data_IF_974929640556
#
_entry.id   IF_974929640556
#
_cell.length_a   1.000
_cell.length_b   1.000
_cell.length_c   1.000
_cell.angle_alpha   90.00
_cell.angle_beta   90.00
_cell.angle_gamma   90.00
#
_symmetry.space_group_name_H-M   'P 1'
#
loop_
_entity.id
_entity.type
_entity.pdbx_description
1 polymer ?
#
# COMPACT_ATOMS: atom_id res chain seq x y z
N UNK A 1 -3.87 32.58 4.64
CA UNK A 1 -2.44 32.16 4.62
C UNK A 1 -1.82 31.03 5.24
N UNK A 2 -2.04 30.14 5.06
CA UNK A 2 -1.78 28.62 6.06
C UNK A 2 -1.11 27.69 5.52
N UNK A 3 -0.84 27.38 4.33
CA UNK A 3 -0.71 26.41 2.93
C UNK A 3 1.14 25.83 3.24
N UNK A 4 1.80 26.56 4.33
CA UNK A 4 2.73 26.09 4.63
C UNK A 4 3.94 25.91 5.85
N UNK A 5 2.90 25.65 6.82
CA UNK A 5 3.64 24.79 8.19
C UNK A 5 2.66 23.56 8.76
N UNK A 6 3.26 22.12 7.76
CA UNK A 6 3.16 20.80 8.64
C UNK A 6 3.95 19.76 7.57
N UNK A 7 4.59 20.08 6.97
CA UNK A 7 5.91 19.14 6.17
C UNK A 7 6.85 18.49 6.85
N UNK A 8 6.86 17.83 8.02
CA UNK A 8 7.87 17.68 9.30
C UNK A 8 7.34 16.48 9.98
N UNK A 9 8.57 15.39 10.44
CA UNK A 9 9.38 14.55 9.62
C UNK A 9 8.41 13.32 9.29
N UNK A 10 7.90 12.80 8.15
CA UNK A 10 6.93 11.68 8.45
C UNK A 10 8.06 10.26 7.79
N UNK A 11 9.53 10.79 7.38
CA UNK A 11 10.48 9.97 7.29
C UNK A 11 11.00 8.49 8.45
N UNK A 12 10.01 9.44 9.59
CA UNK A 12 10.45 8.20 10.72
C UNK A 12 9.66 7.07 11.03
N UNK A 13 8.64 6.61 9.98
CA UNK A 13 8.12 5.63 9.71
C UNK A 13 8.71 4.58 8.70
N UNK A 14 9.53 5.20 8.05
CA UNK A 14 10.78 4.30 7.23
C UNK A 14 11.20 3.50 7.99
N UNK A 15 11.98 3.39 9.37
CA UNK A 15 12.71 2.85 10.01
C UNK A 15 12.27 1.80 10.80
N UNK A 16 10.71 1.49 10.75
CA UNK A 16 10.27 0.33 11.50
C UNK A 16 10.12 -0.80 10.42
N UNK A 17 9.87 -0.78 8.93
CA UNK A 17 10.19 -1.39 7.78
C UNK A 17 11.44 -1.92 7.82
N UNK A 18 12.78 -1.81 8.65
CA UNK A 18 13.74 -1.95 7.76
C UNK A 18 14.41 -3.19 8.42
N UNK A 19 13.12 -3.48 9.34
CA UNK A 19 13.82 -5.11 10.00
C UNK A 19 13.11 -6.15 9.44
N UNK A 20 12.19 -6.01 8.72
CA UNK A 20 11.19 -7.55 8.04
C UNK A 20 12.34 -7.77 6.72
N UNK A 21 13.03 -7.23 6.22
CA UNK A 21 13.36 -6.76 5.09
C UNK A 21 14.41 -7.94 4.30
N UNK A 22 15.07 -9.25 5.52
CA UNK A 22 15.85 -9.80 4.99
C UNK A 22 15.67 -11.18 4.23
N UNK A 23 14.30 -11.79 4.79
CA UNK A 23 14.19 -12.80 3.91
C UNK A 23 12.55 -13.10 3.23
N UNK A 24 12.01 -12.27 3.03
CA UNK A 24 10.97 -12.04 2.33
C UNK A 24 10.23 -11.52 0.95
N UNK A 25 11.60 -11.81 0.14
CA UNK A 25 12.26 -11.07 -1.01
C UNK A 25 10.85 -11.68 -2.07
N UNK A 26 10.55 -10.39 -2.96
CA UNK A 26 10.14 -10.30 -4.29
C UNK A 26 8.67 -10.49 -4.75
N UNK A 27 7.84 -11.70 -3.47
CA UNK A 27 6.26 -11.55 -4.68
C UNK A 27 4.93 -11.08 -3.47
N UNK A 28 5.45 -11.07 -1.92
CA UNK A 28 4.53 -10.46 -1.04
C UNK A 28 4.15 -9.10 -1.27
N UNK A 29 5.32 -8.12 -1.55
CA UNK A 29 5.32 -6.89 -1.20
C UNK A 29 4.15 -5.98 -1.84
N UNK A 30 3.86 -6.45 -3.24
CA UNK A 30 2.40 -5.87 -3.87
C UNK A 30 1.44 -5.78 -3.41
N UNK A 31 0.81 -6.38 -2.37
CA UNK A 31 -0.33 -6.44 -1.94
C UNK A 31 -0.24 -5.71 -0.22
N UNK A 32 0.75 -6.08 0.65
CA UNK A 32 0.83 -5.45 1.96
C UNK A 32 0.65 -4.00 1.34
N UNK A 33 2.22 -3.52 0.71
CA UNK A 33 2.28 -2.15 0.48
C UNK A 33 1.21 -1.50 -0.15
N UNK A 34 0.42 -1.94 -1.06
CA UNK A 34 -1.29 -0.94 -1.23
C UNK A 34 -1.87 -1.38 -0.29
N UNK A 35 -1.97 -2.07 0.71
CA UNK A 35 -2.73 -2.26 2.12
C UNK A 35 -2.32 -1.24 2.47
N UNK A 36 -1.03 -0.80 2.96
CA UNK A 36 -0.39 0.34 3.94
C UNK A 36 -0.64 1.70 3.19
N UNK A 37 -0.70 1.68 1.99
CA UNK A 37 -0.77 2.46 1.58
C UNK A 37 -2.39 3.57 1.44
N UNK A 38 -3.27 2.19 1.51
CA UNK A 38 -4.35 2.71 1.65
C UNK A 38 -5.03 3.30 3.04
N UNK A 39 -3.92 2.49 3.94
CA UNK A 39 -4.37 2.93 5.35
C UNK A 39 -3.79 4.54 5.80
N UNK A 40 -2.85 4.83 4.71
CA UNK A 40 -1.70 6.09 5.06
C UNK A 40 -2.89 6.95 4.47
N UNK A 41 -3.35 6.96 2.99
CA UNK A 41 -4.80 7.77 2.91
C UNK A 41 -5.87 8.00 3.26
N UNK A 42 -5.86 6.76 4.10
CA UNK A 42 -7.21 7.05 4.98
C UNK A 42 -6.93 8.07 5.81
N UNK A 43 -5.96 7.64 6.92
CA UNK A 43 -4.85 8.82 7.82
C UNK A 43 -5.28 10.33 7.23
N UNK A 44 -4.38 10.65 6.34
CA UNK A 44 -4.63 11.98 5.63
C UNK A 44 -6.03 12.55 5.45
N UNK A 45 -7.01 11.71 5.28
CA UNK A 45 -7.93 12.08 5.03
C UNK A 45 -8.48 12.42 6.43
N UNK A 46 -8.27 11.82 7.97
CA UNK A 46 -9.12 12.04 9.32
C UNK A 46 -8.53 12.61 9.74
N UNK A 47 -6.93 13.32 9.12
CA UNK A 47 -6.06 14.91 9.45
C UNK A 47 -6.65 15.62 8.15
N UNK A 48 -7.55 16.04 7.89
CA UNK A 48 -8.19 16.88 6.70
C UNK A 48 -6.67 17.38 6.03
N UNK A 49 -5.51 16.37 5.95
CA UNK A 49 -4.15 16.75 4.62
C UNK A 49 -4.78 16.88 3.13
N UNK A 50 -5.87 15.55 2.78
CA UNK A 50 -6.81 15.69 1.32
C UNK A 50 -7.68 16.23 1.47
N UNK A 51 -8.73 16.19 0.48
CA UNK A 51 -10.03 16.17 0.24
C UNK A 51 -10.29 14.85 0.16
N UNK A 52 -11.87 14.76 0.28
CA UNK A 52 -13.11 13.48 0.22
C UNK A 52 -12.38 13.64 -1.23
N UNK A 53 -12.62 14.14 -2.36
CA UNK A 53 -12.75 13.96 -3.91
C UNK A 53 -11.17 13.58 -3.90
N UNK A 54 -9.99 13.94 -3.43
CA UNK A 54 -8.53 13.28 -3.70
C UNK A 54 -8.87 12.09 -2.99
N UNK A 55 -9.04 11.41 -1.67
CA UNK A 55 -9.29 10.41 -0.98
C UNK A 55 -9.95 9.12 -2.12
N UNK A 56 -10.96 9.92 -2.70
CA UNK A 56 -12.08 8.49 -3.77
C UNK A 56 -11.03 8.44 -4.65
N UNK A 57 -10.56 9.17 -5.82
CA UNK A 57 -9.54 9.23 -6.59
C UNK A 57 -8.40 8.48 -6.26
N UNK A 58 -7.54 8.78 -5.44
CA UNK A 58 -6.83 7.72 -4.57
C UNK A 58 -7.17 6.38 -4.04
N UNK A 59 -8.21 6.01 -3.73
CA UNK A 59 -8.21 4.94 -3.16
C UNK A 59 -8.97 3.92 -4.13
N UNK A 60 -9.79 4.43 -5.06
CA UNK A 60 -10.21 4.07 -6.32
C UNK A 60 -9.19 3.47 -7.15
N UNK A 61 -8.15 4.02 -7.35
CA UNK A 61 -6.87 3.26 -7.93
C UNK A 61 -5.92 2.57 -7.67
N UNK A 62 -5.79 2.59 -5.90
CA UNK A 62 -4.87 1.41 -4.88
C UNK A 62 -6.18 0.47 -5.02
N UNK A 63 -7.27 0.19 -4.94
CA UNK A 63 -8.11 -1.04 -4.73
C UNK A 63 -7.85 -1.26 -6.13
N UNK A 64 -7.98 -1.01 -7.02
CA UNK A 64 -8.09 -1.41 -8.49
C UNK A 64 -6.67 -2.22 -8.34
N UNK A 65 -5.30 -1.57 -7.94
CA UNK A 65 -3.76 -2.29 -8.55
C UNK A 65 -4.22 -3.33 -7.10
N UNK A 66 -4.72 -3.32 -6.17
CA UNK A 66 -5.09 -4.19 -5.54
C UNK A 66 -5.76 -5.59 -5.84
N UNK A 67 -6.72 -5.61 -6.38
CA UNK A 67 -7.28 -6.36 -7.14
C UNK A 67 -6.74 -7.12 -8.16
N UNK A 68 -6.07 -6.32 -8.79
CA UNK A 68 -5.02 -7.07 -10.00
C UNK A 68 -4.10 -7.66 -9.51
N UNK A 69 -3.19 -7.16 -8.48
CA UNK A 69 -2.03 -7.98 -7.53
C UNK A 69 -2.75 -9.46 -6.87
N UNK A 70 -4.04 -9.39 -6.19
CA UNK A 70 -4.87 -10.59 -5.52
C UNK A 70 -5.11 -11.40 -6.37
N UNK A 71 -5.42 -11.55 -7.77
CA UNK A 71 -5.68 -11.98 -8.88
C UNK A 71 -4.17 -12.78 -9.55
N UNK A 72 -3.43 -12.22 -8.91
CA UNK A 72 -2.09 -12.83 -9.92
C UNK A 72 -1.43 -13.50 -8.91
N UNK A 73 -1.47 -13.56 -7.52
CA UNK A 73 -1.15 -14.23 -6.42
C UNK A 73 -1.93 -15.30 -6.30
N UNK A 74 -3.31 -15.51 -6.94
CA UNK A 74 -3.99 -16.28 -6.76
C UNK A 74 -3.46 -17.32 -7.91
N UNK A 75 -3.61 -16.57 -9.19
CA UNK A 75 -2.92 -17.54 -10.55
C UNK A 75 -1.41 -17.91 -9.82
N UNK A 76 -0.30 -17.98 -9.53
CA UNK A 76 0.72 -18.16 -9.29
C UNK A 76 0.33 -19.26 -8.29
N UNK A 77 -0.08 -19.44 -7.37
CA UNK A 77 -0.34 -20.48 -6.34
C UNK A 77 -0.84 -21.60 -7.24
N UNK A 78 -2.26 -21.35 -7.81
CA UNK A 78 -2.64 -22.44 -8.48
C UNK A 78 -1.46 -23.00 -9.40
N UNK A 79 -1.35 -22.36 -10.70
CA UNK A 79 -0.07 -23.27 -11.73
C UNK A 79 1.05 -23.70 -10.13
N UNK A 80 1.76 -23.35 -8.99
CA UNK A 80 2.49 -23.83 -8.36
C UNK A 80 1.97 -25.56 -8.20
N UNK A 81 0.74 -25.18 -7.51
CA UNK A 81 -0.03 -26.53 -7.02
C UNK A 81 -0.29 -27.57 -8.35
N UNK A 82 -0.16 -27.20 -9.51
CA UNK A 82 -0.47 -28.10 -10.68
C UNK A 82 0.58 -28.73 -11.35
N UNK A 83 1.81 -27.91 -11.02
CA UNK A 83 3.19 -28.34 -11.13
C UNK A 83 3.89 -29.21 -10.45
N UNK A 84 3.31 -29.78 -8.84
CA UNK A 84 3.88 -30.15 -8.42
C UNK A 84 2.93 -31.89 -8.38
N UNK A 85 2.19 -31.75 -9.23
CA UNK A 85 1.29 -33.10 -9.59
C UNK A 85 1.67 -33.63 -10.83
#
# INVERSE_FOLDING_TARGET
MIFKIFTWPLDTLIMVGEKVKEEVDKELYDLEHIQQKLVHLQMMLEMEEISEEAYDKQEEILLQRYRVAKELEQQQLREALEEDQ
#
